data_IF_861915967199
#
_entry.id   IF_861915967199
#
_cell.length_a   1.000
_cell.length_b   1.000
_cell.length_c   1.000
_cell.angle_alpha   90.00
_cell.angle_beta   90.00
_cell.angle_gamma   90.00
#
_symmetry.space_group_name_H-M   'P 1'
#
loop_
_entity.id
_entity.type
_entity.pdbx_description
1 polymer ?
#
# COMPACT_ATOMS: atom_id res chain seq x y z
N UNK A 1 9.56 -32.20 -28.24
CA UNK A 1 8.62 -32.28 -27.84
C UNK A 1 7.52 -31.29 -28.02
N UNK A 2 6.24 -32.28 -28.87
CA UNK A 2 4.82 -31.00 -28.78
C UNK A 2 3.95 -31.77 -27.55
N UNK A 3 2.91 -31.17 -27.04
CA UNK A 3 1.93 -31.85 -26.60
C UNK A 3 0.79 -32.28 -27.10
N UNK A 4 0.75 -33.48 -26.50
CA UNK A 4 -0.09 -34.68 -27.47
C UNK A 4 -1.58 -34.81 -26.99
N UNK A 5 -2.25 -35.44 -27.40
CA UNK A 5 -3.92 -35.65 -26.83
C UNK A 5 -3.50 -37.01 -26.11
N UNK A 6 -4.60 -37.92 -25.93
CA UNK A 6 -4.45 -39.26 -25.33
C UNK A 6 -4.47 -40.20 -26.03
N UNK A 7 -5.55 -39.98 -27.19
CA UNK A 7 -5.33 -40.79 -28.66
C UNK A 7 -3.96 -40.76 -29.03
N UNK A 8 -3.09 -40.01 -28.98
CA UNK A 8 -1.87 -39.65 -30.28
C UNK A 8 -1.03 -40.59 -29.00
N UNK A 9 -0.95 -40.50 -27.65
CA UNK A 9 -0.06 -41.04 -26.56
C UNK A 9 -0.11 -42.43 -27.16
N UNK A 10 -1.57 -43.21 -26.76
CA UNK A 10 -1.83 -44.48 -27.00
C UNK A 10 -1.03 -44.89 -28.36
N UNK A 11 -0.95 -44.35 -29.32
CA UNK A 11 -0.48 -44.58 -30.57
C UNK A 11 1.02 -44.62 -30.19
N UNK A 12 1.96 -43.64 -29.75
CA UNK A 12 3.10 -43.37 -29.84
C UNK A 12 3.44 -44.69 -29.03
N UNK A 13 2.83 -44.37 -28.10
CA UNK A 13 3.50 -45.63 -27.04
C UNK A 13 2.93 -47.05 -27.03
N UNK A 14 2.09 -47.26 -28.08
CA UNK A 14 1.59 -49.19 -28.39
C UNK A 14 0.88 -49.58 -27.90
N UNK A 15 -0.19 -48.58 -26.90
CA UNK A 15 -1.29 -49.08 -25.74
C UNK A 15 -2.37 -49.41 -26.50
N UNK A 16 -2.31 -51.03 -26.39
CA UNK A 16 -3.68 -51.48 -27.00
C UNK A 16 -5.39 -51.04 -26.25
N UNK A 17 -6.18 -51.36 -27.06
CA UNK A 17 -7.26 -50.76 -26.44
C UNK A 17 -7.46 -51.50 -24.85
N UNK A 18 -7.56 -52.25 -24.22
CA UNK A 18 -7.41 -53.04 -23.49
C UNK A 18 -7.05 -52.36 -22.02
N UNK A 19 -5.46 -51.92 -22.59
CA UNK A 19 -4.92 -51.12 -21.10
C UNK A 19 -4.89 -49.90 -21.32
N UNK A 20 -6.02 -49.07 -22.30
CA UNK A 20 -5.97 -47.93 -22.11
C UNK A 20 -6.34 -46.86 -20.48
N UNK A 21 -6.76 -47.89 -20.19
CA UNK A 21 -7.35 -47.25 -18.58
C UNK A 21 -6.29 -47.12 -17.62
N UNK A 22 -5.54 -48.49 -17.94
CA UNK A 22 -3.91 -48.18 -17.15
C UNK A 22 -2.92 -47.14 -17.68
N UNK A 23 -2.67 -47.03 -19.07
CA UNK A 23 -2.09 -45.73 -19.50
C UNK A 23 -2.99 -44.05 -18.69
N UNK A 24 -4.61 -44.24 -18.87
CA UNK A 24 -5.02 -43.02 -18.18
C UNK A 24 -4.86 -42.70 -16.73
N UNK A 25 -5.12 -43.52 -16.19
CA UNK A 25 -4.61 -43.79 -14.71
C UNK A 25 -3.32 -43.19 -14.20
N UNK A 26 -1.94 -43.72 -14.78
CA UNK A 26 -0.49 -43.50 -14.96
C UNK A 26 -0.29 -42.24 -15.53
N UNK A 27 -1.21 -41.12 -16.47
CA UNK A 27 -1.42 -40.11 -16.97
C UNK A 27 -1.70 -39.32 -15.88
N UNK A 28 -2.71 -39.84 -15.00
CA UNK A 28 -3.64 -38.75 -14.58
C UNK A 28 -2.89 -38.42 -12.96
N UNK A 29 -2.17 -39.84 -12.16
CA UNK A 29 -0.97 -39.84 -11.57
C UNK A 29 0.33 -39.11 -11.83
N UNK A 30 0.38 -38.95 -12.46
CA UNK A 30 1.81 -37.96 -13.39
C UNK A 30 1.28 -36.76 -13.34
N UNK A 31 0.12 -36.36 -13.67
CA UNK A 31 -0.63 -34.77 -13.58
C UNK A 31 -0.52 -34.91 -11.98
N UNK A 32 -1.13 -35.63 -11.25
CA UNK A 32 -1.03 -35.12 -9.66
C UNK A 32 -0.11 -34.76 -8.89
N UNK A 33 1.53 -35.59 -9.51
CA UNK A 33 2.61 -36.06 -8.94
C UNK A 33 3.27 -33.98 -9.49
N UNK A 34 2.69 -34.06 -10.50
CA UNK A 34 3.34 -32.60 -11.46
C UNK A 34 4.62 -32.85 -12.59
N UNK A 35 4.57 -33.99 -12.39
CA UNK A 35 5.65 -34.36 -13.29
C UNK A 35 5.03 -33.92 -15.25
N UNK A 36 3.80 -33.82 -15.20
CA UNK A 36 3.51 -33.85 -16.81
C UNK A 36 2.15 -32.81 -16.34
N UNK A 37 2.32 -31.76 -17.46
CA UNK A 37 0.47 -31.27 -17.03
C UNK A 37 -0.33 -31.69 -18.32
N UNK A 38 -1.63 -31.00 -17.80
CA UNK A 38 -2.50 -31.28 -19.24
C UNK A 38 -3.19 -29.49 -19.05
N UNK A 39 -3.28 -29.59 -20.96
CA UNK A 39 -3.85 -28.42 -21.07
C UNK A 39 -5.17 -28.19 -21.10
N UNK A 40 -5.95 -27.15 -21.25
CA UNK A 40 -7.25 -26.68 -21.73
C UNK A 40 -8.20 -27.72 -22.68
N UNK A 41 -7.57 -28.37 -23.61
CA UNK A 41 -7.82 -29.23 -24.51
C UNK A 41 -7.05 -30.44 -24.63
N UNK A 42 -6.58 -30.66 -23.41
CA UNK A 42 -6.49 -32.05 -23.41
C UNK A 42 -5.33 -32.66 -23.79
N UNK A 43 -4.09 -31.91 -23.95
CA UNK A 43 -3.14 -32.45 -24.48
C UNK A 43 -2.40 -32.60 -23.06
N UNK A 44 -1.20 -33.67 -23.30
CA UNK A 44 -0.40 -33.85 -22.31
C UNK A 44 0.69 -33.36 -22.69
N UNK A 45 1.57 -32.95 -21.76
CA UNK A 45 3.02 -32.45 -21.89
C UNK A 45 3.97 -32.23 -20.85
N UNK A 46 4.88 -31.03 -20.84
CA UNK A 46 5.68 -30.68 -19.91
C UNK A 46 5.06 -29.60 -18.67
N UNK A 47 5.33 -30.04 -17.76
CA UNK A 47 4.15 -29.04 -17.22
C UNK A 47 4.44 -27.09 -17.54
N UNK A 48 5.97 -27.04 -17.68
CA UNK A 48 6.13 -25.50 -18.21
C UNK A 48 5.59 -25.21 -19.44
N UNK A 49 4.47 -25.85 -20.46
CA UNK A 49 4.02 -25.74 -21.21
C UNK A 49 2.57 -25.60 -21.33
N UNK A 50 1.58 -25.08 -20.50
CA UNK A 50 0.52 -25.47 -19.58
C UNK A 50 0.64 -24.64 -18.08
N UNK A 51 1.66 -23.64 -17.64
CA UNK A 51 1.40 -22.45 -16.80
C UNK A 51 1.11 -21.28 -16.95
N UNK A 52 0.37 -20.97 -16.30
CA UNK A 52 0.30 -19.18 -15.88
C UNK A 52 1.01 -18.67 -15.12
N UNK A 53 1.51 -17.58 -15.44
CA UNK A 53 2.25 -16.54 -14.40
C UNK A 53 1.17 -15.73 -13.62
N UNK A 54 1.34 -15.46 -12.40
CA UNK A 54 0.81 -14.79 -11.25
C UNK A 54 1.12 -14.62 -9.75
N UNK A 55 0.46 -13.68 -9.18
CA UNK A 55 0.94 -13.42 -8.05
C UNK A 55 0.09 -14.38 -6.71
N UNK A 56 1.00 -14.50 -5.90
CA UNK A 56 0.77 -15.93 -5.08
C UNK A 56 0.18 -14.89 -3.76
N UNK A 57 -0.93 -15.27 -3.25
CA UNK A 57 -1.55 -14.87 -2.30
C UNK A 57 -2.07 -16.20 -1.33
N UNK A 58 -1.55 -15.91 0.13
CA UNK A 58 -1.31 -16.76 1.20
C UNK A 58 -2.94 -16.55 2.17
N UNK A 59 -3.74 -17.29 2.44
CA UNK A 59 -4.69 -17.06 4.14
C UNK A 59 -3.83 -17.63 5.19
N UNK A 60 -4.06 -16.96 6.21
CA UNK A 60 -4.01 -18.25 7.44
C UNK A 60 -3.91 -18.77 7.93
N UNK A 61 -5.22 -19.96 6.99
CA UNK A 61 -5.66 -20.96 7.15
C UNK A 61 -4.78 -22.50 5.96
N UNK A 62 -3.65 -21.68 5.67
CA UNK A 62 -2.86 -22.28 4.97
C UNK A 62 -2.80 -22.45 3.08
N UNK A 63 -4.16 -22.29 2.70
CA UNK A 63 -4.37 -22.03 0.94
C UNK A 63 -4.32 -20.94 1.29
N UNK A 64 -3.78 -20.81 -0.26
CA UNK A 64 -3.81 -19.77 -1.24
C UNK A 64 -4.51 -19.27 -2.46
N UNK A 65 -4.09 -18.18 -2.38
CA UNK A 65 -4.63 -18.07 -4.73
C UNK A 65 -3.87 -17.39 -5.50
N UNK A 66 -3.56 -17.45 -6.37
CA UNK A 66 -2.90 -17.23 -7.94
C UNK A 66 -3.42 -16.08 -8.38
N UNK A 67 -3.58 -15.20 -9.08
CA UNK A 67 -4.05 -13.56 -9.09
C UNK A 67 -3.41 -13.90 -10.60
N UNK A 68 -3.74 -14.04 -11.82
CA UNK A 68 -3.34 -13.79 -13.24
C UNK A 68 -3.81 -12.70 -14.39
N UNK A 69 -3.28 -12.05 -14.41
CA UNK A 69 -3.34 -10.89 -15.66
C UNK A 69 -4.59 -10.92 -16.06
N UNK A 70 -4.41 -11.79 -16.99
CA UNK A 70 -5.41 -12.29 -18.39
C UNK A 70 -6.93 -13.28 -17.93
N UNK A 71 -6.73 -13.22 -16.29
CA UNK A 71 -8.33 -14.16 -15.69
C UNK A 71 -9.27 -13.15 -14.60
N UNK A 72 -10.19 -12.97 -15.00
CA UNK A 72 -11.06 -12.87 -14.57
C UNK A 72 -11.20 -13.14 -12.77
N UNK A 73 -10.85 -14.31 -12.31
CA UNK A 73 -10.85 -15.44 -11.14
C UNK A 73 -9.61 -15.92 -10.85
N UNK A 74 -9.10 -15.53 -9.65
CA UNK A 74 -8.08 -16.32 -9.02
C UNK A 74 -8.27 -17.36 -9.55
N UNK A 75 -7.01 -18.71 -9.15
CA UNK A 75 -6.76 -19.98 -9.22
C UNK A 75 -6.38 -20.16 -7.77
N UNK A 76 -7.36 -21.41 -7.14
CA UNK A 76 -7.34 -21.54 -6.21
C UNK A 76 -6.04 -22.59 -5.40
N UNK A 77 -5.35 -22.73 -4.28
CA UNK A 77 -4.08 -23.10 -4.25
C UNK A 77 -4.27 -23.55 -2.83
N UNK A 78 -4.21 -25.42 -2.90
CA UNK A 78 -4.38 -26.14 -1.69
C UNK A 78 -2.97 -26.18 -0.73
N UNK A 79 -2.98 -26.37 0.72
CA UNK A 79 -1.76 -26.10 1.23
C UNK A 79 -0.73 -26.79 0.39
N UNK A 80 -0.92 -28.31 0.15
CA UNK A 80 0.14 -29.29 -0.17
C UNK A 80 0.71 -28.46 -1.39
N UNK A 81 0.03 -27.48 -2.41
CA UNK A 81 0.17 -27.15 -3.90
C UNK A 81 1.13 -25.82 -3.93
N UNK A 82 1.31 -25.12 -2.31
CA UNK A 82 1.66 -23.88 -2.50
C UNK A 82 3.47 -23.75 -2.62
N UNK A 83 4.30 -24.99 -2.67
CA UNK A 83 5.75 -25.03 -2.72
C UNK A 83 6.66 -24.03 -2.08
N UNK A 84 5.57 -24.10 -0.80
CA UNK A 84 6.28 -22.95 -0.19
C UNK A 84 6.62 -21.78 -0.37
N UNK A 85 5.65 -21.13 -0.99
CA UNK A 85 5.83 -19.82 -1.80
C UNK A 85 5.19 -18.81 -0.84
N UNK A 86 5.78 -17.68 -0.67
CA UNK A 86 5.12 -16.68 0.23
C UNK A 86 4.58 -15.55 -0.49
N UNK A 87 3.64 -14.58 0.75
CA UNK A 87 2.80 -13.86 0.24
C UNK A 87 3.17 -12.92 -0.39
N UNK A 88 2.96 -12.42 -2.15
CA UNK A 88 3.25 -11.64 -2.81
C UNK A 88 4.36 -12.01 -4.07
N UNK A 89 4.88 -13.79 -4.10
CA UNK A 89 5.88 -14.28 -4.59
C UNK A 89 4.87 -14.27 -6.18
N UNK A 90 5.99 -13.88 -7.35
CA UNK A 90 5.57 -13.85 -8.32
C UNK A 90 5.98 -15.94 -9.01
N UNK A 91 4.33 -16.00 -9.06
CA UNK A 91 4.97 -18.10 -9.30
C UNK A 91 4.22 -18.49 -10.83
N UNK A 92 4.73 -19.45 -10.91
CA UNK A 92 4.39 -20.18 -12.29
C UNK A 92 3.04 -21.45 -11.48
N UNK A 93 1.97 -21.36 -12.10
CA UNK A 93 0.85 -22.15 -11.61
C UNK A 93 0.22 -23.06 -12.76
N UNK A 94 0.14 -24.30 -12.58
CA UNK A 94 -0.33 -25.13 -13.78
C UNK A 94 -1.97 -25.89 -12.44
N UNK A 95 -2.92 -24.90 -14.05
CA UNK A 95 -4.24 -25.87 -13.33
C UNK A 95 -4.39 -26.95 -13.37
N UNK A 96 -5.02 -28.21 -12.57
CA UNK A 96 -5.11 -29.02 -12.36
C UNK A 96 -6.39 -29.79 -11.86
N UNK A 97 -7.24 -28.59 -11.74
CA UNK A 97 -8.81 -28.70 -11.96
C UNK A 97 -9.55 -27.27 -12.97
N UNK A 98 -10.16 -27.64 -13.12
CA UNK A 98 -11.11 -26.01 -14.17
C UNK A 98 -12.16 -26.02 -13.50
N UNK A 99 -12.72 -24.73 -13.56
CA UNK A 99 -13.64 -24.11 -13.07
C UNK A 99 -15.02 -25.53 -13.45
N UNK A 100 -16.01 -25.62 -12.09
CA UNK A 100 -17.31 -26.22 -12.82
C UNK A 100 -18.54 -26.21 -11.85
N UNK A 101 -19.33 -25.19 -12.46
CA UNK A 101 -20.50 -24.83 -12.04
C UNK A 101 -19.80 -23.88 -10.69
N UNK A 102 -20.20 -24.08 -9.37
CA UNK A 102 -19.92 -23.24 -8.33
C UNK A 102 -18.55 -23.58 -7.76
N UNK A 103 -17.26 -24.09 -8.15
CA UNK A 103 -16.08 -24.81 -7.94
C UNK A 103 -15.21 -23.78 -8.97
N UNK A 104 -14.33 -23.29 -8.08
CA UNK A 104 -13.03 -22.49 -8.44
C UNK A 104 -11.92 -23.28 -9.22
N UNK A 105 -11.73 -22.52 -10.21
CA UNK A 105 -10.10 -23.56 -10.81
C UNK A 105 -9.25 -23.36 -9.47
N UNK A 106 -8.93 -25.07 -9.48
CA UNK A 106 -7.88 -25.30 -8.74
C UNK A 106 -6.24 -25.70 -9.16
N UNK A 107 -5.37 -24.75 -9.00
CA UNK A 107 -4.06 -25.17 -9.04
C UNK A 107 -3.16 -25.44 -8.39
N UNK A 108 -1.68 -26.04 -9.14
CA UNK A 108 -0.68 -26.10 -8.02
C UNK A 108 0.69 -25.30 -8.38
N UNK A 109 1.47 -24.68 -7.67
CA UNK A 109 2.58 -23.88 -8.14
C UNK A 109 3.81 -24.92 -8.30
N UNK A 110 4.60 -24.87 -9.33
CA UNK A 110 5.14 -25.70 -10.04
C UNK A 110 6.77 -24.85 -10.04
N UNK A 111 6.38 -23.52 -9.94
CA UNK A 111 7.91 -22.61 -9.49
C UNK A 111 7.58 -21.42 -8.81
N UNK A 112 8.46 -21.12 -8.36
CA UNK A 112 8.79 -19.78 -7.91
C UNK A 112 9.49 -18.81 -8.67
N UNK A 113 9.10 -18.02 -9.24
CA UNK A 113 10.00 -17.04 -10.30
C UNK A 113 10.38 -15.98 -9.29
N UNK A 114 10.01 -15.21 -8.45
CA UNK A 114 10.58 -14.22 -7.73
C UNK A 114 9.96 -14.11 -6.40
N UNK A 115 10.94 -14.14 -5.57
CA UNK A 115 10.35 -13.53 -4.45
C UNK A 115 9.90 -11.98 -3.84
N UNK A 116 9.00 -11.52 -3.52
CA UNK A 116 8.78 -10.11 -3.18
C UNK A 116 9.22 -9.77 -1.55
N UNK A 117 8.99 -10.54 -0.96
CA UNK A 117 9.14 -10.30 0.49
C UNK A 117 10.71 -10.56 0.73
N UNK A 118 11.55 -9.63 1.13
CA UNK A 118 12.59 -9.43 1.59
C UNK A 118 12.95 -9.14 2.97
N UNK A 119 12.19 -9.05 3.73
CA UNK A 119 12.08 -8.62 5.29
C UNK A 119 10.93 -9.45 5.90
N UNK A 120 11.05 -9.80 7.12
CA UNK A 120 9.51 -10.16 8.27
C UNK A 120 9.75 -9.55 9.47
N UNK A 121 8.65 -8.82 9.98
CA UNK A 121 8.56 -8.56 11.50
C UNK A 121 8.13 -9.52 11.89
N UNK A 122 8.43 -10.23 13.28
CA UNK A 122 7.82 -10.87 13.86
C UNK A 122 8.90 -10.73 15.54
N UNK A 123 7.98 -11.43 16.15
CA UNK A 123 8.62 -11.77 17.23
C UNK A 123 9.87 -12.92 17.60
N UNK A 124 11.04 -12.54 18.18
CA UNK A 124 12.11 -13.89 18.35
C UNK A 124 11.44 -14.27 19.11
N UNK A 125 12.71 -16.20 19.25
CA UNK A 125 12.31 -17.24 20.04
C UNK A 125 13.51 -17.57 20.39
N UNK A 126 14.28 -17.16 21.08
CA UNK A 126 15.45 -17.66 21.11
C UNK A 126 15.81 -19.37 21.92
N UNK A 127 17.19 -19.98 21.28
CA UNK A 127 17.36 -21.12 21.67
C UNK A 127 18.54 -20.80 22.41
N UNK A 128 19.48 -22.08 22.37
CA UNK A 128 20.95 -22.32 23.17
C UNK A 128 21.90 -21.70 22.02
N UNK A 129 21.80 -22.67 20.70
CA UNK A 129 22.72 -22.08 19.51
C UNK A 129 21.97 -21.22 18.25
N UNK A 130 20.50 -21.21 18.71
CA UNK A 130 20.03 -20.74 16.80
C UNK A 130 18.67 -19.66 17.88
N UNK A 131 18.58 -19.35 16.66
CA UNK A 131 16.46 -18.94 17.04
C UNK A 131 15.65 -18.82 15.86
N UNK A 132 14.62 -18.52 16.29
CA UNK A 132 13.56 -18.42 15.18
C UNK A 132 13.03 -16.63 15.42
N UNK A 133 12.30 -16.52 14.07
CA UNK A 133 11.01 -15.74 14.01
C UNK A 133 10.31 -15.74 13.57
N UNK A 134 8.95 -15.98 14.68
CA UNK A 134 7.92 -15.97 14.47
C UNK A 134 7.07 -14.64 13.81
N UNK A 135 6.37 -15.23 12.62
CA UNK A 135 5.70 -13.35 11.56
C UNK A 135 4.71 -12.91 12.58
N UNK A 136 4.66 -11.73 12.56
CA UNK A 136 3.56 -10.69 12.80
C UNK A 136 2.13 -11.28 11.80
N UNK A 137 2.49 -11.18 10.50
CA UNK A 137 1.57 -11.59 9.43
C UNK A 137 1.32 -13.01 9.51
N UNK A 138 -0.15 -12.99 9.59
CA UNK A 138 -0.87 -14.25 9.83
C UNK A 138 -0.93 -15.16 8.80
N UNK A 139 -0.72 -14.50 7.67
CA UNK A 139 -0.34 -14.93 6.42
C UNK A 139 0.73 -16.07 6.03
N UNK A 140 1.57 -15.85 7.20
CA UNK A 140 3.01 -16.31 6.92
C UNK A 140 2.91 -17.50 7.43
N UNK A 141 2.92 -18.61 7.83
CA UNK A 141 2.32 -20.21 8.32
C UNK A 141 4.14 -20.46 8.77
N UNK A 142 5.23 -19.99 8.20
CA UNK A 142 6.35 -20.60 8.31
C UNK A 142 6.91 -19.85 9.06
N UNK A 143 7.47 -20.77 10.11
CA UNK A 143 9.05 -19.68 11.33
C UNK A 143 10.25 -19.06 10.76
N UNK A 144 11.05 -18.52 10.76
CA UNK A 144 11.91 -17.93 10.00
C UNK A 144 13.26 -18.19 10.88
N UNK A 145 13.75 -19.39 10.15
CA UNK A 145 15.34 -19.74 10.93
C UNK A 145 16.18 -18.50 11.35
N UNK A 146 16.78 -18.49 12.42
CA UNK A 146 17.89 -17.28 12.54
C UNK A 146 19.11 -18.25 13.09
N UNK A 147 20.26 -18.15 12.52
CA UNK A 147 21.50 -18.84 12.88
C UNK A 147 22.03 -18.31 13.96
N UNK A 148 22.97 -18.77 14.61
CA UNK A 148 24.06 -18.58 15.92
C UNK A 148 24.79 -17.24 14.93
N UNK A 149 24.88 -15.97 15.78
CA UNK A 149 25.27 -15.01 16.05
C UNK A 149 24.82 -13.95 14.56
N UNK A 150 23.26 -14.53 14.37
CA UNK A 150 22.64 -13.67 13.43
C UNK A 150 21.46 -12.95 13.99
N UNK A 151 21.47 -12.71 15.26
CA UNK A 151 20.42 -12.61 16.02
C UNK A 151 20.33 -11.02 16.81
N UNK A 152 21.84 -10.30 16.57
CA UNK A 152 21.77 -9.18 16.98
C UNK A 152 21.58 -8.52 18.56
N UNK A 153 21.98 -9.66 19.03
CA UNK A 153 22.00 -10.02 21.11
C UNK A 153 20.44 -10.10 21.11
N UNK A 154 19.11 -9.92 20.39
CA UNK A 154 17.92 -9.75 20.57
C UNK A 154 17.65 -10.62 21.89
N UNK A 155 16.52 -10.65 22.48
CA UNK A 155 16.45 -11.43 23.61
C UNK A 155 15.22 -11.91 23.29
N UNK A 156 14.56 -13.05 24.30
CA UNK A 156 13.11 -14.18 23.81
C UNK A 156 12.09 -13.29 23.75
N UNK A 157 11.21 -13.42 23.34
CA UNK A 157 10.27 -12.05 23.08
C UNK A 157 10.14 -10.86 22.40
N UNK A 158 11.38 -10.25 21.93
CA UNK A 158 11.58 -9.41 21.09
C UNK A 158 11.12 -9.08 19.91
N UNK A 159 10.26 -7.66 19.51
CA UNK A 159 10.09 -7.87 18.04
C UNK A 159 11.02 -7.34 17.34
N UNK A 160 11.44 -8.01 16.42
CA UNK A 160 12.58 -7.89 15.42
C UNK A 160 12.19 -7.42 13.78
N UNK A 161 12.81 -6.82 12.71
CA UNK A 161 12.91 -6.75 11.43
C UNK A 161 13.89 -8.19 11.29
N UNK A 162 13.54 -8.39 10.65
CA UNK A 162 14.63 -9.80 10.01
C UNK A 162 14.77 -9.84 8.46
N UNK A 163 16.16 -9.99 8.39
CA UNK A 163 16.39 -10.05 6.59
C UNK A 163 16.33 -11.36 6.12
N UNK A 164 15.66 -11.23 4.63
CA UNK A 164 15.53 -12.70 4.13
C UNK A 164 17.15 -12.89 3.84
N UNK A 165 17.42 -14.26 4.03
CA UNK A 165 18.68 -14.58 3.52
C UNK A 165 18.75 -15.97 2.04
N UNK A 166 17.53 -16.78 2.53
CA UNK A 166 17.19 -17.95 2.08
C UNK A 166 16.10 -18.09 2.80
N UNK A 167 15.29 -18.65 1.25
CA UNK A 167 13.82 -18.76 1.19
C UNK A 167 13.18 -20.30 1.65
N UNK A 168 14.17 -20.73 1.87
CA UNK A 168 14.14 -22.62 1.88
C UNK A 168 13.25 -23.34 0.82
N UNK A 169 12.61 -23.88 1.14
CA UNK A 169 11.81 -24.97 0.49
C UNK A 169 10.70 -25.75 1.16
N UNK A 170 10.17 -26.50 0.46
CA UNK A 170 8.75 -27.19 1.42
C UNK A 170 9.03 -28.18 2.89
N UNK A 171 10.22 -27.99 2.76
CA UNK A 171 10.78 -29.08 4.08
C UNK A 171 12.25 -27.96 4.82
N UNK A 172 12.42 -27.03 4.52
CA UNK A 172 13.12 -26.34 5.11
C UNK A 172 12.93 -24.92 5.22
N UNK A 173 12.60 -24.52 6.88
CA UNK A 173 12.55 -23.44 6.98
C UNK A 173 13.60 -22.19 6.35
N UNK A 174 12.90 -21.16 5.84
CA UNK A 174 13.39 -19.72 5.42
C UNK A 174 14.26 -19.30 6.43
N UNK A 175 15.54 -18.74 6.17
CA UNK A 175 16.95 -18.28 6.74
C UNK A 175 16.99 -16.60 7.05
N UNK A 176 17.09 -16.07 8.10
CA UNK A 176 17.38 -14.87 8.39
C UNK A 176 18.19 -14.60 9.27
N UNK A 177 18.70 -13.39 9.20
CA UNK A 177 19.40 -12.38 10.17
C UNK A 177 18.28 -11.06 10.52
N UNK A 178 18.67 -11.24 11.93
CA UNK A 178 18.19 -9.81 12.75
C UNK A 178 18.89 -8.60 12.33
N UNK A 179 17.97 -7.51 11.93
CA UNK A 179 18.04 -6.71 11.31
C UNK A 179 17.93 -5.05 11.99
N UNK A 180 17.17 -5.55 13.18
CA UNK A 180 16.92 -4.42 13.62
C UNK A 180 16.11 -4.95 14.95
N UNK A 181 15.90 -4.69 16.22
CA UNK A 181 16.04 -4.79 17.51
C UNK A 181 14.30 -3.69 17.71
N UNK A 182 12.64 -3.95 17.59
CA UNK A 182 11.94 -3.19 17.61
C UNK A 182 12.02 -2.67 19.50
N UNK A 183 11.93 -3.49 20.15
CA UNK A 183 12.27 -3.59 21.41
C UNK A 183 11.25 -4.90 21.54
N UNK A 184 10.76 -4.48 23.18
CA UNK A 184 9.98 -5.54 24.20
C UNK A 184 8.68 -5.77 23.34
N UNK A 185 7.84 -7.18 23.04
CA UNK A 185 6.55 -7.33 22.92
C UNK A 185 5.91 -6.28 23.41
N UNK A 186 5.56 -5.81 24.50
CA UNK A 186 4.98 -5.51 25.38
C UNK A 186 5.44 -3.71 26.22
N UNK A 187 5.95 -3.38 25.04
CA UNK A 187 6.96 -1.98 25.42
C UNK A 187 5.84 -0.80 24.81
N UNK A 188 5.39 0.07 25.23
CA UNK A 188 4.85 1.21 24.38
C UNK A 188 5.57 1.53 23.19
N UNK A 189 5.09 1.64 22.00
CA UNK A 189 5.27 2.19 20.47
C UNK A 189 5.85 1.23 20.08
N UNK A 190 5.82 -0.33 20.29
CA UNK A 190 7.04 -1.64 20.17
C UNK A 190 5.59 -1.84 18.59
N UNK A 191 4.52 -2.08 19.12
CA UNK A 191 3.26 -2.53 18.39
C UNK A 191 3.25 -1.32 17.34
N UNK A 192 2.78 -0.59 17.30
CA UNK A 192 3.36 0.50 15.83
C UNK A 192 4.32 0.74 14.99
N UNK A 193 5.42 0.62 15.50
CA UNK A 193 6.63 0.64 15.04
C UNK A 193 6.90 -0.66 14.31
N UNK A 194 6.30 -1.99 14.75
CA UNK A 194 6.15 -3.13 13.94
C UNK A 194 5.01 -3.40 13.19
N UNK A 195 4.09 -2.53 12.81
CA UNK A 195 3.17 -2.06 11.77
C UNK A 195 3.96 -1.26 10.71
N UNK A 196 4.54 0.11 11.13
CA UNK A 196 5.05 0.37 10.12
C UNK A 196 6.21 0.14 9.70
N UNK A 197 7.06 -0.96 10.41
CA UNK A 197 8.13 -1.42 9.53
C UNK A 197 7.68 -2.96 8.40
N UNK A 198 6.91 -3.74 8.94
CA UNK A 198 5.93 -4.41 8.04
C UNK A 198 5.12 -4.23 6.97
N UNK A 199 4.83 -2.84 7.05
CA UNK A 199 4.04 -2.38 5.88
C UNK A 199 5.51 -1.59 4.79
N UNK A 200 6.55 -1.54 5.47
CA UNK A 200 8.00 -0.80 4.85
C UNK A 200 7.64 0.63 4.47
N UNK A 201 6.90 1.21 5.60
CA UNK A 201 6.46 2.56 5.46
C UNK A 201 8.06 3.74 6.26
N UNK A 202 8.29 4.34 5.49
CA UNK A 202 9.61 5.02 5.45
C UNK A 202 9.20 6.22 6.49
N UNK A 203 9.67 6.20 7.35
CA UNK A 203 9.50 7.26 7.94
C UNK A 203 10.66 8.51 8.28
N UNK A 204 11.71 8.40 8.15
CA UNK A 204 12.70 9.51 7.61
C UNK A 204 12.78 10.10 5.77
N UNK A 205 13.20 11.24 5.72
CA UNK A 205 13.25 11.68 4.12
C UNK A 205 14.65 11.46 3.84
N UNK A 206 15.17 10.54 2.60
CA UNK A 206 16.45 11.07 2.00
C UNK A 206 17.06 12.27 2.67
N UNK A 207 18.16 12.09 2.88
CA UNK A 207 19.12 13.51 2.89
C UNK A 207 19.03 14.59 1.93
N UNK A 208 19.30 14.20 0.45
CA UNK A 208 18.94 15.08 -0.53
C UNK A 208 17.66 15.41 -0.92
N UNK A 209 16.65 14.84 -0.52
CA UNK A 209 15.19 15.68 -0.49
C UNK A 209 15.05 16.73 0.47
N UNK A 210 15.65 16.21 2.07
CA UNK A 210 16.02 17.22 2.44
C UNK A 210 16.91 18.59 2.45
N UNK A 211 17.90 17.92 1.38
CA UNK A 211 18.77 19.71 1.08
C UNK A 211 18.17 20.53 0.19
N UNK A 212 17.25 19.67 -0.61
CA UNK A 212 16.45 20.68 -1.85
C UNK A 212 15.28 21.94 -1.30
N UNK A 213 15.30 21.32 -0.01
CA UNK A 213 14.11 22.48 0.96
C UNK A 213 14.82 23.93 1.34
N UNK A 214 16.41 23.71 1.54
CA UNK A 214 16.88 24.73 1.39
C UNK A 214 16.53 26.43 0.24
N UNK A 215 15.93 25.79 -0.93
CA UNK A 215 15.85 27.05 -1.69
C UNK A 215 14.01 27.13 -1.73
N UNK A 216 13.66 26.96 -0.69
CA UNK A 216 11.91 26.69 -0.33
C UNK A 216 11.99 28.19 0.36
N UNK A 217 11.33 29.02 0.65
CA UNK A 217 11.03 29.91 1.23
C UNK A 217 10.73 29.38 2.45
N UNK A 218 10.60 30.23 3.55
CA UNK A 218 9.67 30.44 4.76
C UNK A 218 7.96 30.56 4.56
N UNK A 219 8.10 32.07 3.73
CA UNK A 219 7.20 32.88 3.62
C UNK A 219 6.63 32.89 2.27
N UNK A 220 6.11 33.38 1.68
CA UNK A 220 5.01 33.49 0.35
C UNK A 220 6.12 34.65 0.27
N UNK A 221 7.02 34.85 -0.93
CA UNK A 221 7.65 36.43 -1.65
C UNK A 221 7.02 36.72 -2.02
N UNK A 222 6.87 38.42 -2.23
CA UNK A 222 6.54 39.34 -3.17
C UNK A 222 6.38 38.73 -4.69
N UNK A 223 7.68 38.21 -5.41
CA UNK A 223 7.55 37.63 -6.75
C UNK A 223 6.73 36.69 -6.77
N UNK A 224 6.61 35.66 -5.90
CA UNK A 224 5.52 34.45 -6.18
C UNK A 224 4.37 35.06 -6.34
N UNK A 225 3.48 35.97 -5.84
CA UNK A 225 2.35 37.15 -5.68
C UNK A 225 1.64 37.62 -6.92
N UNK A 226 2.67 37.98 -7.90
CA UNK A 226 2.84 38.28 -9.30
C UNK A 226 2.12 37.75 -9.93
N UNK A 227 1.04 37.95 -10.77
CA UNK A 227 -0.15 36.72 -11.45
C UNK A 227 -0.91 36.77 -10.71
N UNK A 228 -0.92 35.92 -9.54
CA UNK A 228 -2.34 35.48 -8.54
C UNK A 228 -3.33 36.66 -8.21
N UNK A 229 -4.64 35.97 -8.37
CA UNK A 229 -5.69 36.84 -7.57
C UNK A 229 -5.46 37.28 -6.10
N UNK A 230 -5.59 38.77 -5.98
CA UNK A 230 -5.55 38.78 -4.22
C UNK A 230 -6.83 38.32 -3.52
N UNK A 231 -6.59 38.00 -2.60
CA UNK A 231 -7.92 37.03 -2.62
C UNK A 231 -7.71 37.50 -0.87
N UNK A 232 -6.81 38.16 -0.20
CA UNK A 232 -6.63 38.01 0.99
C UNK A 232 -7.38 39.31 2.11
N UNK A 233 -8.22 40.52 1.75
CA UNK A 233 -9.44 41.24 2.12
C UNK A 233 -10.65 39.80 2.50
N UNK A 234 -10.04 38.79 1.89
CA UNK A 234 -11.79 38.18 2.03
C UNK A 234 -11.80 36.95 3.57
N UNK A 235 -12.71 37.72 4.14
CA UNK A 235 -12.73 36.42 5.24
C UNK A 235 -12.47 35.20 4.92
N UNK A 236 -11.64 34.49 5.24
CA UNK A 236 -11.33 33.05 4.91
C UNK A 236 -10.95 32.27 6.30
N UNK A 237 -11.32 31.07 6.52
CA UNK A 237 -11.39 30.20 7.75
C UNK A 237 -11.19 28.65 6.97
N UNK A 238 -10.03 28.10 7.67
CA UNK A 238 -9.88 27.00 7.74
C UNK A 238 -10.85 25.67 8.89
N UNK A 239 -11.13 24.72 8.48
CA UNK A 239 -11.80 24.11 9.29
C UNK A 239 -11.43 22.43 9.87
N UNK A 240 -10.78 21.78 10.53
CA UNK A 240 -10.41 20.86 10.60
C UNK A 240 -10.37 20.53 12.01
N UNK A 241 -9.34 18.93 12.10
CA UNK A 241 -9.45 18.28 13.43
C UNK A 241 -8.39 19.48 14.27
N UNK A 242 -8.85 19.40 15.38
CA UNK A 242 -8.37 19.52 17.04
C UNK A 242 -6.33 19.81 16.44
N UNK A 243 -5.98 18.74 16.07
CA UNK A 243 -4.42 17.90 16.25
C UNK A 243 -4.07 18.32 15.03
N UNK A 244 -4.85 18.99 13.88
CA UNK A 244 -4.52 19.02 12.80
C UNK A 244 -3.33 19.96 12.26
N UNK A 245 -1.91 19.98 11.31
CA UNK A 245 -1.21 20.82 11.32
C UNK A 245 -0.94 21.05 9.79
N UNK A 246 -1.15 20.21 9.31
CA UNK A 246 -1.36 19.95 7.18
C UNK A 246 -2.94 20.49 6.88
N UNK A 247 -2.94 21.88 7.12
CA UNK A 247 -4.15 22.48 6.55
C UNK A 247 -4.03 22.82 5.39
N UNK A 248 -5.02 21.54 4.70
CA UNK A 248 -5.29 21.93 3.26
C UNK A 248 -6.01 22.48 2.42
N UNK A 249 -7.35 23.04 3.35
CA UNK A 249 -8.00 23.59 2.49
C UNK A 249 -9.09 24.54 3.26
N UNK A 250 -9.30 25.47 2.29
CA UNK A 250 -9.96 26.71 3.44
C UNK A 250 -11.05 27.12 2.72
N UNK A 251 -11.82 28.12 2.84
CA UNK A 251 -13.00 28.59 2.51
C UNK A 251 -13.21 30.29 2.81
N UNK A 252 -13.84 30.74 1.98
CA UNK A 252 -14.56 32.21 2.38
C UNK A 252 -16.01 32.14 1.89
N UNK A 253 -16.44 32.88 2.13
CA UNK A 253 -18.16 33.28 2.20
C UNK A 253 -18.44 34.52 2.43
N UNK A 254 -19.56 35.19 1.05
CA UNK A 254 -19.86 36.40 1.31
C UNK A 254 -21.61 35.76 0.82
N UNK A 255 -22.28 36.71 1.01
CA UNK A 255 -23.70 37.13 0.72
C UNK A 255 -24.19 38.11 0.26
N UNK A 256 -24.49 38.16 -1.32
CA UNK A 256 -24.55 39.69 -1.78
C UNK A 256 -26.19 39.42 -2.89
N UNK A 257 -27.38 40.29 -2.59
CA UNK A 257 -28.12 40.06 -3.73
C UNK A 257 -28.91 38.85 -4.22
N UNK A 258 -28.87 38.14 -3.22
CA UNK A 258 -29.50 36.55 -3.14
C UNK A 258 -28.44 35.37 -3.63
N UNK A 259 -27.14 35.65 -3.91
CA UNK A 259 -26.18 35.07 -4.49
C UNK A 259 -24.88 35.15 -3.21
N UNK A 260 -25.02 33.36 -2.60
CA UNK A 260 -23.40 32.81 -1.95
C UNK A 260 -22.31 33.21 -3.20
N UNK A 261 -21.10 33.95 -2.71
CA UNK A 261 -19.70 33.71 -3.66
C UNK A 261 -19.36 33.09 -2.27
N UNK A 262 -19.26 31.83 -2.79
CA UNK A 262 -18.07 30.80 -2.47
C UNK A 262 -16.84 30.35 -2.82
N UNK A 263 -16.27 30.56 -1.82
CA UNK A 263 -14.20 30.64 -2.01
C UNK A 263 -13.79 29.13 -1.72
N UNK A 264 -13.49 28.03 -2.70
CA UNK A 264 -12.89 27.23 -2.12
C UNK A 264 -11.56 27.30 -2.38
N UNK A 265 -10.80 27.51 -1.54
CA UNK A 265 -9.11 27.67 -1.54
C UNK A 265 -8.47 26.30 -1.24
N UNK A 266 -7.66 25.38 -2.24
CA UNK A 266 -6.41 24.72 -2.11
C UNK A 266 -5.06 24.88 -1.61
N UNK A 267 -4.34 24.31 -0.76
CA UNK A 267 -2.92 25.11 -0.78
C UNK A 267 -1.99 24.84 -2.16
N UNK A 268 -1.33 25.95 -3.10
CA UNK A 268 -0.76 25.40 -4.43
C UNK A 268 0.45 24.50 -4.22
N UNK A 269 0.55 23.34 -3.63
CA UNK A 269 1.85 22.70 -3.43
C UNK A 269 2.15 22.76 -4.63
N UNK A 270 2.09 22.54 -5.54
CA UNK A 270 2.38 22.43 -6.84
C UNK A 270 3.53 23.21 -7.19
N UNK A 271 3.37 24.59 -6.58
CA UNK A 271 4.35 26.22 -6.76
C UNK A 271 5.56 25.32 -6.24
N UNK A 272 5.77 24.47 -5.45
CA UNK A 272 7.00 23.76 -4.79
C UNK A 272 7.21 22.91 -5.14
N UNK A 273 6.15 21.94 -5.15
CA UNK A 273 6.71 20.57 -5.64
C UNK A 273 6.74 20.55 -7.37
N UNK A 274 7.78 20.86 -8.15
CA UNK A 274 7.86 20.94 -9.46
C UNK A 274 7.59 19.26 -10.09
N UNK A 275 7.20 18.88 -10.79
CA UNK A 275 6.94 17.47 -11.16
C UNK A 275 8.69 17.08 -12.06
N UNK A 276 8.83 16.15 -11.56
CA UNK A 276 10.06 15.48 -11.57
C UNK A 276 11.74 15.95 -11.08
N UNK A 277 10.88 16.60 -10.07
CA UNK A 277 11.93 17.35 -8.52
C UNK A 277 12.36 16.05 -7.51
N UNK A 278 13.26 15.78 -6.50
CA UNK A 278 13.46 15.24 -5.57
C UNK A 278 12.37 14.86 -4.89
N UNK A 279 11.65 16.17 -4.40
CA UNK A 279 10.20 16.20 -3.50
C UNK A 279 8.93 15.21 -4.37
N UNK A 280 8.97 15.31 -5.06
CA UNK A 280 7.86 14.85 -6.16
C UNK A 280 8.03 13.62 -6.06
N UNK A 281 9.36 12.88 -7.05
CA UNK A 281 10.15 11.14 -6.35
C UNK A 281 9.66 10.99 -5.06
N UNK A 282 9.95 11.67 -4.33
CA UNK A 282 9.56 10.89 -3.12
C UNK A 282 7.79 11.05 -2.57
N UNK A 283 7.41 12.14 -2.82
CA UNK A 283 5.83 12.23 -2.62
C UNK A 283 5.55 11.29 -3.36
N UNK A 284 5.72 10.23 -4.82
CA UNK A 284 5.10 9.42 -5.72
C UNK A 284 5.65 7.98 -4.83
N UNK A 285 7.06 7.99 -4.29
CA UNK A 285 7.54 7.00 -3.65
C UNK A 285 6.35 6.41 -2.15
N UNK A 286 5.97 7.69 -1.66
CA UNK A 286 5.22 7.40 -0.54
C UNK A 286 3.90 6.96 -0.61
N UNK A 287 3.32 7.96 -1.48
CA UNK A 287 2.14 7.68 -2.34
C UNK A 287 0.69 8.89 -1.49
N UNK A 288 1.12 8.75 -0.01
CA UNK A 288 0.18 9.57 0.68
C UNK A 288 0.77 9.67 2.17
N UNK A 289 0.90 10.33 2.94
CA UNK A 289 0.33 10.95 3.95
C UNK A 289 -0.27 9.27 5.57
N UNK A 290 0.71 9.06 6.42
CA UNK A 290 0.04 7.78 7.08
C UNK A 290 -0.16 8.30 8.64
N UNK A 291 -1.03 8.32 8.86
CA UNK A 291 -1.50 8.56 10.12
C UNK A 291 -1.82 7.47 11.16
N UNK A 292 -1.14 7.42 12.11
CA UNK A 292 -0.92 6.63 13.33
C UNK A 292 -1.39 7.08 14.13
N UNK A 293 -1.83 6.43 15.53
CA UNK A 293 -2.31 6.51 16.81
C UNK A 293 -1.58 7.54 17.27
N UNK A 294 0.20 7.30 17.51
CA UNK A 294 0.78 8.96 18.12
C UNK A 294 1.58 9.50 17.62
N UNK A 295 1.32 9.28 16.13
CA UNK A 295 2.28 10.63 14.86
C UNK A 295 1.60 10.45 14.00
N UNK A 296 2.12 10.86 13.02
CA UNK A 296 1.92 10.92 11.46
C UNK A 296 3.27 11.24 10.80
N UNK A 297 3.49 10.06 9.80
CA UNK A 297 4.68 9.95 8.66
C UNK A 297 4.21 10.54 7.42
N UNK A 298 4.43 11.48 7.17
CA UNK A 298 4.11 12.89 6.13
C UNK A 298 4.43 12.08 5.08
N UNK A 299 3.60 12.51 3.64
CA UNK A 299 4.10 12.43 2.45
C UNK A 299 5.23 13.32 1.69
N UNK A 300 4.91 14.72 2.48
CA UNK A 300 5.90 15.84 2.33
C UNK A 300 6.77 16.14 3.36
N UNK A 301 7.94 16.82 3.26
CA UNK A 301 8.61 17.01 4.54
C UNK A 301 7.65 18.26 5.17
N UNK A 302 7.66 18.60 6.39
CA UNK A 302 7.13 19.05 7.51
C UNK A 302 7.54 20.55 7.06
N UNK A 303 8.55 20.65 6.50
CA UNK A 303 8.88 22.67 5.71
C UNK A 303 7.67 22.87 4.78
N UNK A 304 7.06 21.91 4.53
CA UNK A 304 6.24 22.10 2.81
C UNK A 304 4.56 22.01 4.07
N UNK A 305 4.48 20.76 4.36
CA UNK A 305 3.15 20.04 4.76
C UNK A 305 2.59 20.80 6.10
N UNK A 306 3.69 21.51 7.17
CA UNK A 306 3.03 21.91 8.37
C UNK A 306 3.57 23.67 8.19
N UNK A 307 4.36 23.94 6.63
CA UNK A 307 4.81 25.54 6.91
C UNK A 307 4.39 26.06 6.12
N UNK A 308 4.87 26.61 4.35
CA UNK A 308 4.60 27.00 3.59
C UNK A 308 3.18 26.91 3.07
N UNK A 309 2.66 25.48 2.79
CA UNK A 309 1.74 24.91 2.10
C UNK A 309 0.69 24.69 3.30
N UNK A 310 0.88 24.73 4.47
CA UNK A 310 -0.30 24.53 4.74
C UNK A 310 -1.44 26.16 5.52
N UNK A 311 -1.91 26.48 5.40
CA UNK A 311 -3.07 27.42 5.12
C UNK A 311 -2.69 27.94 6.64
N UNK A 312 -1.80 28.33 7.08
CA UNK A 312 -1.76 28.48 8.98
C UNK A 312 -2.62 30.34 8.71
N UNK A 313 -3.29 30.42 9.81
CA UNK A 313 -3.60 31.60 9.94
C UNK A 313 -2.83 32.88 10.29
N UNK A 314 -3.34 33.90 9.86
CA UNK A 314 -2.15 35.03 9.68
C UNK A 314 -1.02 35.56 8.73
N UNK A 315 -1.23 34.45 8.09
CA UNK A 315 -0.53 34.33 7.04
C UNK A 315 -0.27 34.32 5.47
N UNK A 316 -0.05 35.10 4.54
CA UNK A 316 0.12 34.85 3.20
C UNK A 316 0.48 33.34 3.00
N UNK A 317 -0.28 32.77 1.84
CA UNK A 317 -0.11 31.44 1.39
C UNK A 317 -0.83 31.27 -0.22
N UNK A 318 -0.19 30.58 -1.24
CA UNK A 318 -0.64 30.26 -2.03
C UNK A 318 -1.74 29.47 -2.55
N UNK A 319 -3.02 29.80 -3.05
CA UNK A 319 -3.43 28.77 -3.36
C UNK A 319 -3.92 28.49 -5.25
N UNK A 320 -4.94 27.08 -5.25
CA UNK A 320 -5.76 26.83 -6.34
C UNK A 320 -7.07 27.44 -6.17
N UNK A 321 -7.84 28.30 -6.24
CA UNK A 321 -9.25 28.67 -5.77
C UNK A 321 -10.43 28.11 -6.90
N UNK A 322 -11.10 27.93 -6.49
CA UNK A 322 -12.43 27.61 -7.03
C UNK A 322 -13.76 28.39 -6.44
N UNK A 323 -13.86 29.60 -7.79
CA UNK A 323 -14.74 31.07 -6.94
C UNK A 323 -16.11 30.26 -7.15
N UNK A 324 -17.09 30.44 -6.70
CA UNK A 324 -18.24 30.33 -7.22
C UNK A 324 -19.51 30.82 -6.64
N UNK A 325 -20.57 30.84 -7.66
CA UNK A 325 -21.13 31.84 -7.48
C UNK A 325 -22.84 31.08 -7.36
N UNK A 326 -23.48 30.86 -5.71
CA UNK A 326 -24.58 29.66 -6.07
C UNK A 326 -26.05 30.83 -5.69
N UNK A 327 -26.92 29.80 -5.94
CA UNK A 327 -28.05 30.56 -5.90
C UNK A 327 -28.88 30.51 -4.94
N UNK A 328 -30.01 30.87 -4.00
CA UNK A 328 -30.48 30.75 -3.00
C UNK A 328 -31.36 28.92 -3.10
N UNK A 329 -31.53 28.56 -4.02
CA UNK A 329 -31.73 26.90 -4.36
C UNK A 329 -30.59 25.88 -4.40
N UNK A 330 -29.66 26.74 -4.64
CA UNK A 330 -28.09 26.19 -4.34
C UNK A 330 -27.56 25.44 -5.33
N UNK A 331 -28.28 26.36 -6.72
CA UNK A 331 -27.48 25.83 -7.84
C UNK A 331 -26.28 26.69 -8.01
N UNK A 332 -24.95 26.36 -8.58
CA UNK A 332 -24.09 26.93 -9.41
C UNK A 332 -24.49 27.45 -10.44
N UNK A 333 -24.34 29.16 -10.34
CA UNK A 333 -24.83 30.04 -11.60
C UNK A 333 -23.28 30.37 -12.65
N UNK A 334 -22.42 30.39 -11.60
CA UNK A 334 -21.09 31.03 -12.35
C UNK A 334 -20.16 30.23 -11.36
N UNK A 335 -18.41 29.63 -11.86
CA UNK A 335 -17.26 29.48 -11.68
C UNK A 335 -16.04 29.73 -11.85
N UNK A 336 -15.50 30.15 -11.01
CA UNK A 336 -13.27 30.58 -11.78
C UNK A 336 -12.75 29.66 -11.20
N UNK A 337 -11.62 29.10 -11.53
CA UNK A 337 -10.80 28.12 -11.17
C UNK A 337 -9.53 29.21 -11.32
N UNK A 338 -8.89 29.25 -10.46
CA UNK A 338 -7.29 30.85 -10.56
C UNK A 338 -6.71 30.54 -9.10
N UNK A 339 -5.49 30.75 -10.09
CA UNK A 339 -4.23 30.89 -8.29
C UNK A 339 -4.90 32.02 -8.00
N UNK A 340 -4.75 31.54 -6.33
CA UNK A 340 -4.91 33.38 -5.92
C UNK A 340 -3.51 33.23 -4.47
N UNK A 341 -3.57 34.28 -4.30
CA UNK A 341 -2.98 34.50 -2.48
C UNK A 341 -4.01 34.77 -1.92
N UNK A 342 -3.78 33.80 -0.79
CA UNK A 342 -5.26 33.92 0.44
C UNK A 342 -4.09 34.34 1.75
N UNK A 343 -5.15 35.06 2.68
CA UNK A 343 -5.03 35.25 4.17
C UNK A 343 -5.84 34.80 4.82
N UNK A 344 -5.82 33.65 5.75
CA UNK A 344 -6.49 32.74 6.05
C UNK A 344 -7.11 34.10 7.46
N UNK A 345 -8.08 34.38 7.89
CA UNK A 345 -8.32 35.03 9.30
C UNK A 345 -8.33 33.84 10.67
N UNK A 346 -8.84 32.69 10.47
CA UNK A 346 -9.17 31.77 11.64
C UNK A 346 -9.11 30.41 11.21
N UNK A 347 -8.25 30.12 12.03
CA UNK A 347 -8.47 28.68 12.16
C UNK A 347 -9.42 28.35 12.87
N UNK A 348 -10.66 27.17 12.37
CA UNK A 348 -11.78 26.55 13.33
C UNK A 348 -11.58 25.32 13.20
N UNK A 349 -12.03 24.49 14.59
CA UNK A 349 -12.24 22.98 14.48
C UNK A 349 -13.82 22.20 14.06
N UNK A 350 -13.94 21.01 13.58
CA UNK A 350 -14.75 20.64 13.51
C UNK A 350 -15.69 20.87 14.60
N UNK A 351 -15.38 20.21 15.72
CA UNK A 351 -15.93 20.64 16.93
C UNK A 351 -16.48 21.67 17.12
N UNK A 352 -16.22 22.67 16.84
CA UNK A 352 -16.33 24.37 17.50
C UNK A 352 -17.62 24.79 16.33
N UNK A 353 -17.23 24.13 14.78
CA UNK A 353 -18.36 24.80 13.96
C UNK A 353 -19.45 23.72 13.88
N UNK A 354 -19.07 22.92 14.43
CA UNK A 354 -20.70 22.01 14.63
C UNK A 354 -21.62 22.69 16.12
N UNK A 355 -20.92 22.89 17.17
CA UNK A 355 -21.33 23.97 18.48
C UNK A 355 -22.35 24.57 17.34
N UNK A 356 -21.44 25.60 16.70
CA UNK A 356 -22.22 27.14 16.55
C UNK A 356 -22.96 26.79 15.66
N UNK A 357 -23.23 25.67 14.41
CA UNK A 357 -24.54 25.37 13.88
C UNK A 357 -25.76 24.58 14.94
N UNK A 358 -25.49 23.98 15.76
CA UNK A 358 -26.29 23.57 16.97
C UNK A 358 -26.76 25.13 17.76
N UNK A 359 -26.41 26.17 17.53
CA UNK A 359 -26.82 27.01 18.48
C UNK A 359 -26.06 27.51 19.67
N UNK A 360 -24.63 27.24 19.78
CA UNK A 360 -23.98 27.69 20.57
C UNK A 360 -23.36 29.02 20.35
N UNK A 361 -23.23 29.69 21.02
CA UNK A 361 -22.71 31.44 21.34
C UNK A 361 -21.25 31.11 20.52
N UNK A 362 -21.07 31.51 19.43
CA UNK A 362 -19.50 31.51 19.02
C UNK A 362 -18.76 32.06 19.90
N UNK A 363 -17.48 31.49 20.00
CA UNK A 363 -16.52 32.67 21.30
C UNK A 363 -16.53 33.86 20.51
N UNK A 364 -15.83 35.40 21.48
CA UNK A 364 -16.01 36.47 21.41
C UNK A 364 -14.95 36.51 20.09
N UNK A 365 -13.54 35.71 19.99
CA UNK A 365 -12.61 35.77 18.90
C UNK A 365 -13.35 35.39 17.31
N UNK A 366 -14.33 34.85 17.36
CA UNK A 366 -14.79 34.34 16.41
C UNK A 366 -16.53 34.87 15.53
N UNK A 367 -16.71 36.28 16.45
CA UNK A 367 -17.88 37.03 16.12
C UNK A 367 -18.28 37.71 14.90
N UNK A 368 -16.88 38.04 14.50
CA UNK A 368 -16.59 39.03 13.38
C UNK A 368 -17.17 38.68 11.91
#
# INVERSE_FOLDING_TARGET
YRPMKFRELCVLLDVSKARRYELETALNQLVDEGKIGISAHGKYGKPELFTLKGSFSSTSRGFGFVTVEEKDNDIFIAPDNTLGALPGDVVLVSVISHANGSRREEGRIVRILEHTLTSVVGTFQKNKNFGFVLPDNQRILRDFFVEKGKDMDAQNGDKVVATILDYGNEHKNPQVEVTEILGAKNEPGTDVLSIVRSYGIPEEFPQEVLDSLDSIPEEVTEAEKIGRRDMRDFHTVTIDGEDARDLDDAISLTFENGIYHLGVHIADVTHYVKEGSLLDEEAKNRGTSVYLADRVIPMLPRKLSNGICSLNAGTDRLALSCLMDIDEEGTIVNHEICETVICVDRRMTYTMVADILDGAEAPEEYKD
#
